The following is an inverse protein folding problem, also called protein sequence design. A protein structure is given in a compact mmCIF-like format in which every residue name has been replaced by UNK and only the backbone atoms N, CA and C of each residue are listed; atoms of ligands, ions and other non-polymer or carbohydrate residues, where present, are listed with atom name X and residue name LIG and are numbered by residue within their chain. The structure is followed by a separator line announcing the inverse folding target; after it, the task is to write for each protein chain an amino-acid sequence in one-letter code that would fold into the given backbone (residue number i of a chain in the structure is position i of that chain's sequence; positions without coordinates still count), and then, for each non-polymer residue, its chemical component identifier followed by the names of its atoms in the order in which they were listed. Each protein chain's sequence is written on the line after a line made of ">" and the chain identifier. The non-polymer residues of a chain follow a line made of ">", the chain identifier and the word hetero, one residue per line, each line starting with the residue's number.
data_IF_774434467101
#
_entry.id   IF_774434467101
#
_cell.length_a   1.000
_cell.length_b   1.000
_cell.length_c   1.000
_cell.angle_alpha   90.00
_cell.angle_beta   90.00
_cell.angle_gamma   90.00
#
_symmetry.space_group_name_H-M   'P 1'
#
loop_
_entity.id
_entity.type
_entity.pdbx_description
1 polymer ?
#
# COMPACT_ATOMS: atom_id res chain seq x y z
N UNK A 1 4.00 10.91 13.32
CA UNK A 1 3.99 9.53 12.73
C UNK A 1 5.41 9.32 13.77
N UNK A 2 5.03 7.72 14.19
CA UNK A 2 6.35 7.61 14.46
C UNK A 2 7.04 6.61 14.08
N UNK A 3 8.33 6.41 13.85
CA UNK A 3 9.03 5.66 12.70
C UNK A 3 10.33 4.97 13.82
N UNK A 4 10.66 3.90 13.99
CA UNK A 4 11.89 3.35 14.14
C UNK A 4 12.93 3.27 13.22
N UNK A 5 14.05 3.99 13.82
CA UNK A 5 15.10 3.51 12.55
C UNK A 5 15.64 2.64 13.14
N UNK A 6 15.99 1.26 12.15
CA UNK A 6 16.22 -0.07 12.32
C UNK A 6 17.04 -0.29 12.62
N UNK A 7 18.41 0.53 12.09
CA UNK A 7 19.93 0.36 12.54
C UNK A 7 20.65 0.74 13.86
N UNK A 8 19.54 0.92 14.87
CA UNK A 8 20.25 1.57 16.06
C UNK A 8 19.05 1.90 17.16
N UNK A 9 17.58 1.32 16.95
CA UNK A 9 16.56 1.41 17.67
C UNK A 9 16.03 2.65 18.28
N UNK A 10 16.58 3.92 18.03
CA UNK A 10 16.17 5.04 18.46
C UNK A 10 14.95 5.07 17.41
N UNK A 11 13.91 5.90 18.19
CA UNK A 11 12.57 6.47 18.17
C UNK A 11 12.54 7.98 17.64
N UNK A 12 12.39 8.33 16.40
CA UNK A 12 12.42 9.14 15.60
C UNK A 12 10.87 9.80 15.41
N UNK A 13 10.38 10.71 16.36
CA UNK A 13 8.95 11.51 16.22
C UNK A 13 8.68 12.92 15.42
N UNK A 14 8.34 12.42 13.94
CA UNK A 14 8.20 14.19 13.41
C UNK A 14 6.45 13.84 12.99
N UNK A 15 6.43 15.28 13.40
CA UNK A 15 4.51 15.72 13.32
C UNK A 15 4.35 16.11 12.32
N UNK A 16 3.67 15.42 10.92
CA UNK A 16 3.44 15.83 9.72
C UNK A 16 1.61 15.71 10.41
N UNK A 17 1.17 16.53 9.48
CA UNK A 17 -0.21 16.63 9.58
C UNK A 17 -0.89 16.97 11.18
N UNK A 18 -2.72 16.57 11.25
CA UNK A 18 -3.74 16.43 12.29
C UNK A 18 -3.97 15.43 12.57
N UNK A 19 -4.74 15.04 13.66
CA UNK A 19 -5.72 13.43 14.08
C UNK A 19 -6.35 13.64 12.98
N UNK A 20 -7.32 14.41 11.86
CA UNK A 20 -7.79 13.97 11.26
C UNK A 20 -6.84 13.78 9.46
N UNK A 21 -5.63 13.64 9.37
CA UNK A 21 -5.12 13.45 8.29
C UNK A 21 -5.20 11.94 8.22
N UNK A 22 -5.25 11.40 7.08
CA UNK A 22 -4.78 9.83 7.02
C UNK A 22 -3.40 9.83 6.18
N UNK A 23 -2.79 8.91 6.93
CA UNK A 23 -1.03 8.34 6.86
C UNK A 23 -1.31 7.41 5.49
N UNK A 24 -0.36 8.36 4.72
CA UNK A 24 -0.14 7.85 3.00
C UNK A 24 0.76 7.17 2.59
N UNK A 25 2.18 6.80 3.65
CA UNK A 25 3.49 6.96 3.15
C UNK A 25 3.45 6.03 2.25
N UNK A 26 4.84 6.87 0.90
CA UNK A 26 5.20 5.85 0.20
C UNK A 26 6.33 6.82 -0.60
N UNK A 27 6.97 5.86 -1.57
CA UNK A 27 8.55 6.80 -2.11
C UNK A 27 8.33 7.65 -3.27
N UNK A 28 7.76 8.76 -3.25
CA UNK A 28 7.07 9.99 -4.01
C UNK A 28 8.19 10.72 -4.80
N UNK A 29 9.37 10.66 -4.06
CA UNK A 29 10.35 11.52 -4.85
C UNK A 29 11.46 10.64 -5.85
N UNK A 30 11.53 9.05 -5.71
CA UNK A 30 11.96 7.56 -6.09
C UNK A 30 13.49 7.69 -5.79
N UNK A 31 13.88 7.72 -4.29
CA UNK A 31 14.82 7.76 -4.14
C UNK A 31 15.22 6.55 -3.11
N UNK A 32 13.88 5.43 -3.29
CA UNK A 32 13.99 4.01 -3.22
C UNK A 32 13.89 3.80 -1.06
N UNK A 33 13.40 5.30 -0.44
CA UNK A 33 12.78 4.88 0.95
C UNK A 33 11.85 6.31 0.64
N UNK A 34 10.81 5.69 1.98
CA UNK A 34 9.68 6.00 2.39
C UNK A 34 9.82 7.39 2.68
N UNK A 35 8.62 8.22 2.00
CA UNK A 35 8.46 9.36 2.31
C UNK A 35 7.77 9.47 3.44
N UNK A 36 7.57 10.59 4.12
CA UNK A 36 6.02 11.09 4.92
C UNK A 36 5.26 12.10 4.05
N UNK A 37 4.13 10.65 3.85
CA UNK A 37 2.72 11.62 3.37
C UNK A 37 1.32 10.99 4.56
N UNK A 38 0.43 12.67 4.50
CA UNK A 38 -0.89 12.71 4.89
C UNK A 38 -1.90 13.35 3.98
N UNK A 39 -2.66 12.76 3.63
CA UNK A 39 -3.82 13.14 2.96
C UNK A 39 -5.00 13.89 4.01
N UNK A 40 -5.31 14.68 3.64
CA UNK A 40 -6.44 15.64 4.37
C UNK A 40 -7.97 15.70 4.19
N UNK A 41 -9.02 14.89 4.35
CA UNK A 41 -10.07 14.59 3.79
C UNK A 41 -10.76 16.06 3.54
N UNK A 42 -10.66 16.78 5.00
CA UNK A 42 -11.87 18.37 4.72
C UNK A 42 -11.26 19.29 3.86
N UNK A 43 -9.96 19.00 3.12
CA UNK A 43 -9.28 20.01 2.03
C UNK A 43 -8.53 18.81 0.89
N UNK A 44 -8.83 18.01 0.72
CA UNK A 44 -8.21 17.33 -0.29
C UNK A 44 -7.08 17.32 -1.02
N UNK A 45 -6.40 17.66 0.44
CA UNK A 45 -5.30 18.30 -0.07
C UNK A 45 -4.37 17.36 0.87
N UNK A 46 -2.99 16.79 0.00
CA UNK A 46 -2.41 15.65 0.44
C UNK A 46 -0.49 17.19 1.32
N UNK A 47 0.11 16.33 1.51
CA UNK A 47 1.24 16.74 2.92
C UNK A 47 2.10 15.80 2.45
N UNK A 48 3.50 15.89 1.36
CA UNK A 48 4.62 15.00 1.36
C UNK A 48 5.61 15.70 1.75
N UNK A 49 6.25 15.15 2.43
CA UNK A 49 8.15 15.31 2.91
C UNK A 49 8.46 13.99 2.43
N UNK A 50 9.23 14.48 1.21
CA UNK A 50 10.20 13.51 0.88
C UNK A 50 11.88 13.25 1.53
N UNK A 51 11.99 12.00 1.60
CA UNK A 51 12.73 11.83 2.83
C UNK A 51 14.39 12.10 2.21
N UNK A 52 14.50 12.58 1.02
CA UNK A 52 15.98 13.13 0.25
C UNK A 52 15.78 14.65 0.89
N UNK A 53 14.91 15.43 0.87
CA UNK A 53 14.64 16.40 0.79
C UNK A 53 14.56 17.17 2.23
N UNK A 54 12.92 16.74 3.31
CA UNK A 54 12.95 17.21 4.44
C UNK A 54 12.10 18.12 3.92
N UNK A 55 11.55 18.58 2.81
CA UNK A 55 10.48 20.02 2.52
C UNK A 55 9.38 19.37 2.34
N UNK A 56 8.10 19.68 3.14
CA UNK A 56 7.33 19.28 3.00
C UNK A 56 6.51 20.38 1.88
N UNK A 57 6.01 19.05 1.03
CA UNK A 57 4.94 19.79 -0.66
C UNK A 57 3.77 19.80 -0.24
N UNK A 58 2.83 20.58 -0.57
CA UNK A 58 1.62 20.60 -0.97
C UNK A 58 0.72 20.11 -1.88
N UNK A 59 -0.64 19.19 -2.61
CA UNK A 59 -1.25 19.11 -3.70
C UNK A 59 -2.55 18.92 -3.40
N UNK A 60 -3.50 19.51 -4.10
CA UNK A 60 -4.66 19.44 -4.01
C UNK A 60 -5.14 18.06 -5.32
N UNK A 61 -5.72 17.45 -4.91
CA UNK A 61 -5.98 15.80 -5.43
C UNK A 61 -7.46 15.05 -4.21
N UNK A 62 -8.41 14.55 -4.94
CA UNK A 62 -9.26 13.66 -4.05
C UNK A 62 -10.63 14.68 -4.39
N UNK A 63 -11.64 13.96 -3.18
CA UNK A 63 -12.85 13.93 -3.44
C UNK A 63 -13.76 13.33 -1.70
N UNK A 64 -14.93 13.54 -1.80
CA UNK A 64 -15.09 12.96 -0.37
C UNK A 64 -15.47 11.16 -1.01
N UNK A 65 -15.18 10.72 0.50
CA UNK A 65 -15.28 9.80 0.61
C UNK A 65 -14.10 8.83 0.01
N UNK A 66 -13.11 9.56 -0.51
CA UNK A 66 -12.05 8.65 -1.07
C UNK A 66 -11.26 8.71 -0.12
N UNK A 67 -9.74 7.20 -0.11
CA UNK A 67 -8.82 6.68 0.77
C UNK A 67 -7.82 6.54 -0.12
N UNK A 68 -6.72 7.32 0.90
CA UNK A 68 -5.00 7.56 -0.04
C UNK A 68 -5.06 6.12 0.01
N UNK A 69 -4.05 5.77 -1.48
CA UNK A 69 -3.81 4.22 -1.92
C UNK A 69 -2.57 4.87 -2.82
N UNK A 70 -1.64 5.43 -2.68
CA UNK A 70 -0.36 5.63 -3.66
C UNK A 70 0.71 4.31 -3.43
N UNK A 71 0.89 4.64 -5.38
CA UNK A 71 1.53 3.26 -5.66
C UNK A 71 2.27 3.67 -7.11
N UNK A 72 3.26 3.09 -7.70
CA UNK A 72 3.57 3.65 -9.01
C UNK A 72 2.78 3.03 -9.69
N UNK A 73 1.85 4.09 -10.30
CA UNK A 73 0.93 2.93 -11.28
C UNK A 73 1.19 2.97 -12.68
N UNK A 74 2.60 3.81 -13.38
CA UNK A 74 2.97 4.64 -14.29
C UNK A 74 4.36 3.94 -14.83
N UNK A 75 5.03 3.74 -13.86
CA UNK A 75 6.33 2.84 -13.60
C UNK A 75 7.58 3.54 -14.11
N UNK A 76 7.25 4.53 -13.42
CA UNK A 76 8.91 5.90 -13.09
C UNK A 76 9.80 5.13 -12.09
N UNK A 77 9.28 5.17 -11.31
CA UNK A 77 9.75 4.79 -10.10
C UNK A 77 9.63 5.36 -8.82
N UNK A 78 8.27 5.98 -8.64
CA UNK A 78 7.95 6.88 -8.03
C UNK A 78 6.45 6.49 -7.67
N UNK A 79 5.69 6.80 -6.37
CA UNK A 79 4.27 6.45 -6.42
C UNK A 79 3.62 7.92 -6.76
N UNK A 80 2.60 7.30 -7.33
CA UNK A 80 1.59 8.15 -7.89
C UNK A 80 0.72 9.37 -6.55
N UNK A 81 0.26 9.98 -6.87
CA UNK A 81 -0.66 10.18 -5.50
C UNK A 81 -1.81 10.26 -6.31
N UNK A 82 -1.93 8.65 -5.45
CA UNK A 82 -3.58 8.02 -5.86
C UNK A 82 -4.08 7.77 -4.57
N UNK A 83 -5.88 7.73 -4.85
CA UNK A 83 -7.36 7.23 -3.80
C UNK A 83 -7.65 5.89 -4.70
N UNK A 84 -8.43 5.56 -3.86
CA UNK A 84 -9.74 4.64 -3.53
C UNK A 84 -10.97 5.20 -3.67
N UNK A 85 -11.50 5.75 -4.13
CA UNK A 85 -13.31 5.69 -4.23
C UNK A 85 -14.01 4.17 -3.82
N UNK A 86 -14.64 4.11 -2.25
CA UNK A 86 -15.06 2.91 -2.19
C UNK A 86 -16.81 3.02 -3.09
N UNK A 87 -17.70 4.04 -3.34
CA UNK A 87 -18.62 4.19 -3.65
C UNK A 87 -18.75 3.78 -5.36
N UNK A 88 -17.72 3.69 -5.97
CA UNK A 88 -17.82 3.33 -7.56
C UNK A 88 -16.37 2.07 -7.69
N UNK A 89 -16.26 2.05 -6.86
CA UNK A 89 -15.03 0.85 -6.52
C UNK A 89 -14.06 0.91 -7.75
N UNK A 90 -12.99 2.48 -7.68
CA UNK A 90 -12.21 2.50 -8.74
C UNK A 90 -11.24 3.64 -7.94
N UNK A 91 -9.82 3.24 -8.40
CA UNK A 91 -8.23 3.82 -8.30
C UNK A 91 -8.59 4.95 -8.89
N UNK A 92 -8.33 6.75 -8.63
CA UNK A 92 -8.06 7.53 -9.35
C UNK A 92 -6.40 7.73 -8.91
N UNK A 93 -5.44 8.03 -9.48
CA UNK A 93 -4.14 8.52 -9.81
C UNK A 93 -3.68 9.15 -10.53
N UNK A 94 -2.71 10.30 -10.40
CA UNK A 94 -1.73 11.22 -11.46
C UNK A 94 -0.90 10.99 -11.17
N UNK A 95 -0.14 10.52 -12.32
CA UNK A 95 1.48 10.19 -12.93
C UNK A 95 2.06 11.20 -12.52
N UNK A 96 3.29 10.27 -11.15
CA UNK A 96 4.62 11.31 -11.21
C UNK A 96 5.28 11.86 -12.59
N UNK A 97 5.03 10.75 -13.51
CA UNK A 97 5.78 11.33 -14.25
C UNK A 97 5.71 12.20 -15.48
N UNK A 98 4.27 12.67 -15.31
CA UNK A 98 4.38 13.67 -16.11
C UNK A 98 2.49 14.38 -16.03
N UNK A 99 2.08 13.95 -14.78
CA UNK A 99 0.78 14.46 -13.95
C UNK A 99 -0.57 14.22 -14.99
N UNK A 100 -0.60 13.49 -15.88
CA UNK A 100 -2.01 12.59 -16.46
C UNK A 100 -2.44 11.96 -15.56
N UNK A 101 -4.12 12.17 -15.13
CA UNK A 101 -4.73 11.17 -14.71
C UNK A 101 -5.18 9.78 -15.32
N UNK A 102 -5.11 9.14 -14.20
CA UNK A 102 -5.70 7.91 -14.35
C UNK A 102 -7.22 7.33 -13.59
N UNK A 103 -7.47 6.51 -14.67
CA UNK A 103 -8.55 5.82 -13.62
C UNK A 103 -8.75 4.67 -13.97
N UNK A 104 -9.05 3.84 -12.80
CA UNK A 104 -9.52 2.41 -13.09
C UNK A 104 -10.30 1.66 -12.12
N UNK A 105 -11.48 1.31 -12.59
CA UNK A 105 -12.57 0.71 -11.86
C UNK A 105 -12.00 -0.91 -11.88
N UNK A 106 -12.09 -1.13 -10.09
CA UNK A 106 -11.52 -3.04 -10.39
C UNK A 106 -12.32 -2.72 -8.69
N UNK A 107 -12.56 -4.33 -8.49
CA UNK A 107 -13.00 -4.82 -6.93
C UNK A 107 -14.61 -4.31 -7.31
N UNK A 108 -14.86 -5.16 -5.69
CA UNK A 108 -16.43 -4.96 -5.73
C UNK A 108 -16.46 -4.44 -3.84
N UNK A 109 -18.39 -4.20 -3.55
CA UNK A 109 -18.09 -3.75 -2.32
C UNK A 109 -17.82 -4.70 -1.13
N UNK A 110 -17.04 -4.12 -0.38
CA UNK A 110 -16.51 -4.88 0.77
C UNK A 110 -15.43 -5.17 0.19
N UNK A 111 -14.34 -5.03 -0.97
CA UNK A 111 -13.55 -4.99 -1.23
C UNK A 111 -12.15 -4.28 -0.49
N UNK A 112 -11.09 -4.27 0.38
CA UNK A 112 -10.31 -3.71 0.76
C UNK A 112 -9.06 -3.23 -0.56
N UNK A 113 -8.82 -2.15 -0.81
CA UNK A 113 -7.67 -1.71 -1.73
C UNK A 113 -6.64 -1.73 -2.02
N UNK A 114 -5.49 -2.60 -2.29
CA UNK A 114 -4.11 -3.12 -2.52
C UNK A 114 -3.63 -2.85 -3.66
N UNK A 115 -2.74 -1.83 -4.03
CA UNK A 115 -2.55 -1.69 -5.15
C UNK A 115 -0.58 -2.20 -4.41
N UNK A 116 -0.34 -2.90 -5.83
CA UNK A 116 1.18 -3.56 -5.45
C UNK A 116 1.97 -4.30 -6.41
N UNK A 117 3.22 -4.36 -6.72
CA UNK A 117 3.34 -5.00 -7.82
C UNK A 117 3.45 -6.73 -7.62
N UNK A 118 2.35 -7.21 -7.65
CA UNK A 118 2.52 -8.81 -7.80
C UNK A 118 3.08 -9.51 -8.65
N UNK A 119 3.39 -9.02 -9.70
CA UNK A 119 3.53 -9.29 -10.87
C UNK A 119 5.55 -9.64 -11.44
N UNK A 120 6.23 -8.36 -10.65
CA UNK A 120 7.56 -7.93 -11.32
C UNK A 120 7.76 -7.11 -11.70
N UNK A 121 6.91 -6.24 -12.55
CA UNK A 121 7.04 -5.25 -13.83
C UNK A 121 7.57 -4.15 -13.38
N UNK A 122 7.59 -3.86 -12.24
CA UNK A 122 7.73 -2.95 -11.43
C UNK A 122 6.52 -1.48 -11.32
N UNK A 123 5.67 -1.84 -11.68
CA UNK A 123 4.42 -1.23 -11.87
C UNK A 123 3.37 -1.65 -10.49
N UNK A 124 2.62 -0.89 -9.66
CA UNK A 124 1.32 -1.49 -9.38
C UNK A 124 0.40 -1.90 -9.88
N UNK A 125 0.11 -3.24 -9.68
CA UNK A 125 -0.78 -3.79 -10.30
C UNK A 125 -2.18 -3.49 -9.17
N UNK A 126 -3.43 -3.23 -10.06
CA UNK A 126 -4.36 -3.27 -9.50
C UNK A 126 -4.82 -4.66 -8.38
N UNK A 127 -5.04 -4.34 -7.52
CA UNK A 127 -5.71 -5.11 -6.58
C UNK A 127 -6.58 -4.67 -5.34
N UNK A 128 -7.04 -5.95 -4.94
CA UNK A 128 -8.33 -5.70 -3.69
C UNK A 128 -8.02 -7.18 -3.16
N UNK A 129 -8.56 -7.21 -1.83
CA UNK A 129 -8.84 -8.35 -1.00
C UNK A 129 -10.09 -8.30 0.02
N UNK A 130 -10.92 -9.42 -0.47
CA UNK A 130 -12.24 -9.17 -0.23
C UNK A 130 -12.57 -10.26 1.22
N UNK A 131 -12.26 -9.58 2.29
CA UNK A 131 -12.58 -10.15 4.03
C UNK A 131 -13.70 -11.75 3.48
N UNK A 132 -14.98 -10.78 3.46
CA UNK A 132 -15.90 -12.16 3.25
C UNK A 132 -15.71 -13.75 3.03
N UNK A 133 -14.35 -13.48 1.91
CA UNK A 133 -14.35 -14.71 1.05
C UNK A 133 -12.51 -15.11 1.55
N UNK A 134 -12.06 -14.08 1.74
CA UNK A 134 -10.66 -14.47 2.02
C UNK A 134 -10.18 -14.40 0.76
N UNK A 135 -10.67 -13.76 -0.03
CA UNK A 135 -9.77 -13.82 -1.85
C UNK A 135 -9.24 -12.56 -2.30
N UNK A 136 -7.76 -13.12 -2.50
CA UNK A 136 -7.19 -11.63 -3.43
C UNK A 136 -7.78 -11.45 -4.75
N UNK A 137 -7.70 -10.18 -5.26
CA UNK A 137 -8.00 -10.59 -6.57
C UNK A 137 -7.43 -9.02 -7.21
N UNK A 138 -6.31 -9.95 -8.69
CA UNK A 138 -5.29 -8.61 -8.86
C UNK A 138 -5.07 -8.76 -10.21
N UNK A 139 -5.44 -7.59 -10.68
CA UNK A 139 -4.59 -7.28 -12.49
C UNK A 139 -3.50 -7.11 -12.92
N UNK A 140 -2.60 -7.96 -12.88
CA UNK A 140 -1.16 -7.50 -13.59
C UNK A 140 -1.47 -6.44 -14.61
N UNK A 141 -0.29 -5.43 -14.12
CA UNK A 141 0.08 -4.31 -15.08
C UNK A 141 0.33 -4.76 -16.01
N UNK A 142 0.96 -5.60 -16.47
CA UNK A 142 1.88 -6.09 -17.62
C UNK A 142 1.16 -7.17 -18.61
N UNK A 143 -0.01 -7.58 -17.94
CA UNK A 143 -0.73 -8.50 -18.85
C UNK A 143 -2.16 -7.89 -19.27
N UNK A 144 -2.73 -7.23 -17.75
CA UNK A 144 -4.07 -6.92 -17.50
C UNK A 144 -5.43 -7.76 -17.71
N UNK A 145 -4.80 -9.01 -17.42
CA UNK A 145 -5.60 -10.19 -17.08
C UNK A 145 -5.47 -10.67 -15.63
N UNK A 146 -7.32 -10.58 -15.76
CA UNK A 146 -7.38 -10.45 -14.25
C UNK A 146 -7.25 -12.06 -13.67
N UNK A 147 -6.78 -12.48 -12.02
CA UNK A 147 -6.72 -13.61 -11.41
C UNK A 147 -7.30 -13.36 -9.88
N UNK A 148 -7.66 -14.46 -9.21
CA UNK A 148 -7.98 -14.42 -7.91
C UNK A 148 -7.44 -15.64 -7.45
N UNK A 149 -7.06 -15.71 -5.62
CA UNK A 149 -6.53 -16.59 -5.34
C UNK A 149 -7.48 -16.49 -3.52
N UNK A 150 -7.77 -17.86 -3.44
CA UNK A 150 -8.24 -17.35 -1.86
C UNK A 150 -6.88 -18.23 -0.95
N UNK A 151 -6.54 -17.04 -0.06
CA UNK A 151 -5.61 -16.74 1.14
C UNK A 151 -5.86 -16.17 2.29
N UNK A 152 -5.64 -16.80 3.20
CA UNK A 152 -5.74 -16.25 4.61
C UNK A 152 -7.38 -16.29 5.24
N UNK A 153 -7.69 -15.76 6.43
CA UNK A 153 -9.41 -16.05 6.48
C UNK A 153 -10.05 -14.73 6.74
N UNK A 154 -11.10 -14.78 7.03
CA UNK A 154 -11.86 -13.44 6.99
C UNK A 154 -11.67 -12.68 8.07
N UNK A 155 -11.08 -12.67 9.57
CA UNK A 155 -10.71 -11.68 10.83
C UNK A 155 -8.99 -11.61 10.08
N UNK A 156 -8.54 -12.02 8.90
CA UNK A 156 -7.11 -11.86 8.52
C UNK A 156 -7.16 -10.08 8.77
N UNK A 157 -5.90 -9.57 8.35
CA UNK A 157 -5.65 -8.06 8.19
C UNK A 157 -4.00 -8.45 7.28
N UNK A 158 -5.32 -7.48 6.19
CA UNK A 158 -3.81 -7.81 5.35
C UNK A 158 -2.47 -7.10 5.22
N UNK A 159 -1.40 -8.22 4.54
CA UNK A 159 -0.33 -7.18 4.83
C UNK A 159 0.95 -7.66 3.59
N UNK A 160 0.82 -7.04 2.43
CA UNK A 160 1.54 -7.79 1.39
C UNK A 160 2.58 -7.19 1.39
N UNK A 161 3.72 -7.33 0.89
CA UNK A 161 5.04 -7.20 0.90
C UNK A 161 5.83 -7.91 0.50
N UNK A 162 7.26 -7.75 -0.36
CA UNK A 162 8.35 -8.58 -1.29
C UNK A 162 9.12 -9.39 0.15
N UNK A 163 8.20 -10.17 0.59
CA UNK A 163 8.94 -11.16 1.91
C UNK A 163 10.07 -12.13 1.48
N UNK A 164 10.36 -12.68 0.57
CA UNK A 164 11.08 -13.28 -0.12
C UNK A 164 12.38 -13.15 -0.72
N UNK A 165 12.06 -11.55 -1.51
CA UNK A 165 13.03 -10.47 -1.98
C UNK A 165 13.25 -10.59 -3.05
N UNK A 166 12.45 -11.00 -3.70
CA UNK A 166 13.02 -12.04 -5.33
C UNK A 166 12.02 -10.53 -6.25
N UNK A 167 11.80 -9.37 -5.70
CA UNK A 167 11.48 -8.08 -6.32
C UNK A 167 9.37 -8.57 -6.14
N UNK A 168 8.98 -9.52 -6.11
CA UNK A 168 7.20 -9.07 -6.13
C UNK A 168 6.86 -9.27 -5.02
N UNK A 169 5.38 -8.71 -4.86
CA UNK A 169 4.79 -8.67 -3.80
C UNK A 169 3.68 -9.45 -3.23
N UNK A 170 4.42 -10.40 -2.08
CA UNK A 170 3.72 -11.33 -2.05
C UNK A 170 2.22 -11.64 -0.96
N UNK A 171 1.33 -12.23 -1.13
CA UNK A 171 0.26 -12.52 -0.60
C UNK A 171 0.35 -12.73 0.45
N UNK A 172 0.46 -11.77 1.37
CA UNK A 172 0.10 -12.00 3.06
C UNK A 172 -0.70 -11.32 4.04
N UNK A 173 -1.06 -12.05 5.16
CA UNK A 173 -1.97 -11.74 6.42
C UNK A 173 -1.71 -11.87 7.25
N UNK A 174 -1.91 -11.07 8.47
CA UNK A 174 -1.47 -11.13 9.89
C UNK A 174 -2.72 -11.31 10.66
N UNK A 175 -3.09 -12.51 11.38
CA UNK A 175 -4.09 -12.90 12.06
C UNK A 175 -3.82 -12.67 13.39
N UNK A 176 -4.50 -11.69 14.05
CA UNK A 176 -4.87 -10.59 15.24
C UNK A 176 -5.19 -11.54 16.15
N UNK A 177 -5.34 -12.70 16.33
CA UNK A 177 -6.03 -13.92 16.89
C UNK A 177 -4.78 -14.69 17.69
N UNK A 178 -3.88 -14.34 16.65
CA UNK A 178 -2.50 -15.38 17.08
C UNK A 178 -1.43 -14.77 16.89
N UNK A 179 -1.58 -13.56 16.75
CA UNK A 179 -0.07 -12.89 16.17
C UNK A 179 0.77 -13.65 15.05
N UNK A 180 0.10 -14.14 14.20
CA UNK A 180 0.69 -14.97 12.66
C UNK A 180 0.53 -14.54 11.75
N UNK A 181 1.49 -14.11 10.97
CA UNK A 181 1.84 -13.69 10.04
C UNK A 181 1.94 -14.98 8.74
N UNK A 182 0.90 -15.03 7.68
CA UNK A 182 1.08 -16.12 7.09
C UNK A 182 1.27 -15.63 5.31
N UNK A 183 2.12 -15.87 4.96
CA UNK A 183 2.91 -15.55 3.56
C UNK A 183 2.60 -16.21 2.44
N UNK A 184 1.98 -16.39 1.27
CA UNK A 184 2.06 -16.49 -0.01
C UNK A 184 3.41 -16.42 -0.34
N UNK A 185 4.70 -16.73 -0.46
CA UNK A 185 5.57 -16.75 -1.56
C UNK A 185 5.36 -16.43 -2.94
N UNK A 186 5.95 -15.73 -3.76
CA UNK A 186 5.84 -15.39 -5.23
C UNK A 186 6.43 -16.10 -5.73
N UNK A 187 7.81 -16.81 -5.27
CA UNK A 187 8.93 -17.17 -6.11
C UNK A 187 8.49 -18.77 -6.02
N UNK A 188 7.58 -19.70 -4.95
CA UNK A 188 7.35 -20.43 -4.88
C UNK A 188 5.53 -21.28 -4.92
N UNK A 189 5.11 -20.31 -5.11
CA UNK A 189 3.86 -20.52 -4.72
C UNK A 189 3.85 -20.97 -3.04
N UNK A 190 4.56 -21.45 -2.32
CA UNK A 190 4.70 -21.76 -1.02
C UNK A 190 4.03 -20.95 0.25
N UNK A 191 3.72 -21.74 1.30
CA UNK A 191 3.38 -20.64 2.59
C UNK A 191 4.58 -20.87 3.52
N UNK A 192 4.61 -19.54 4.11
CA UNK A 192 5.54 -19.46 5.01
C UNK A 192 4.87 -19.05 5.93
N UNK A 193 5.37 -18.80 7.46
CA UNK A 193 4.40 -18.35 8.85
C UNK A 193 5.46 -18.20 9.76
N UNK A 194 5.13 -16.60 10.08
CA UNK A 194 6.23 -16.05 11.17
C UNK A 194 5.14 -15.77 12.25
N UNK A 195 5.59 -15.71 13.75
CA UNK A 195 4.92 -15.23 14.44
C UNK A 195 5.28 -13.93 15.38
N UNK A 196 5.19 -12.96 15.32
CA UNK A 196 5.32 -11.44 15.67
C UNK A 196 4.18 -10.65 15.92
N UNK A 197 4.29 -9.74 16.65
CA UNK A 197 3.13 -9.59 17.61
C UNK A 197 2.29 -9.90 18.12
N UNK A 198 1.23 -8.86 19.06
CA UNK A 198 0.02 -9.58 19.72
C UNK A 198 -1.15 -9.10 19.30
N UNK A 199 -2.34 -9.76 20.25
CA UNK A 199 -3.40 -8.52 20.13
C UNK A 199 -3.44 -7.58 20.55
N UNK A 200 -3.99 -6.45 19.32
CA UNK A 200 -3.84 -5.24 19.54
C UNK A 200 -2.94 -4.61 19.05
N UNK A 201 -2.06 -5.28 18.71
CA UNK A 201 -0.87 -4.48 17.76
C UNK A 201 -1.68 -4.38 16.26
N UNK A 202 -1.14 -3.23 15.81
CA UNK A 202 -1.00 -2.74 14.34
C UNK A 202 -0.37 -3.60 13.27
N UNK A 203 -0.26 -4.52 12.30
CA UNK A 203 0.35 -4.89 11.39
C UNK A 203 1.14 -4.01 10.43
N UNK A 204 2.74 -3.63 10.88
CA UNK A 204 2.81 -2.80 9.61
C UNK A 204 4.08 -3.58 8.82
N UNK A 205 3.44 -4.18 7.57
CA UNK A 205 4.87 -4.88 7.03
C UNK A 205 6.02 -3.77 6.44
N UNK A 206 6.73 -4.26 6.28
CA UNK A 206 7.94 -3.32 6.19
C UNK A 206 8.57 -2.59 5.31
N UNK A 207 8.30 -1.63 4.69
CA UNK A 207 8.73 -0.88 2.82
C UNK A 207 10.40 -0.95 3.17
N UNK A 208 10.73 -2.46 2.83
CA UNK A 208 12.27 -2.61 3.04
C UNK A 208 12.58 -3.29 0.82
N UNK A 209 12.92 -2.86 0.38
CA UNK A 209 14.00 -2.78 -0.74
C UNK A 209 14.99 -2.66 -0.44
N UNK A 210 16.43 -3.19 -0.38
CA UNK A 210 17.75 -3.18 -0.49
C UNK A 210 17.83 -2.66 -1.58
#
# INVERSE_FOLDING_TARGET
>A
MVGNKSSDGTYYSTSLGTSTDIPAPADFDGDGRTDLAVWRPSTYVWYITPSSTGTTTTTGYGASSDVPKPADFDGDGKADIALWRDSNHTFYSTNSSNGSALTNSFGATGDTPTPADFDGDGKADLATWRSSNATWYIKPSSTGIDFSTQYGASADEIVPNDYDGDAKVDIAVWRPSTGVWWILQSTSSSTRNETWGTSGDIPVPAFYRR
#
